data_IF_518739797442
#
_entry.id   IF_518739797442
#
_cell.length_a   1.000
_cell.length_b   1.000
_cell.length_c   1.000
_cell.angle_alpha   90.00
_cell.angle_beta   90.00
_cell.angle_gamma   90.00
#
_symmetry.space_group_name_H-M   'P 1'
#
loop_
_entity.id
_entity.type
_entity.pdbx_description
1 polymer ?
#
# COMPACT_ATOMS: atom_id res chain seq x y z
N UNK A 1 0.89 17.58 -41.37
CA UNK A 1 0.47 17.46 -40.09
C UNK A 1 0.08 19.02 -38.84
N UNK A 2 1.19 19.56 -38.75
CA UNK A 2 1.07 20.53 -37.97
C UNK A 2 -0.13 21.89 -38.46
N UNK A 3 0.41 21.96 -39.82
CA UNK A 3 -0.54 23.39 -40.60
C UNK A 3 -1.71 22.46 -41.06
N UNK A 4 -2.09 21.32 -41.09
CA UNK A 4 -3.39 20.73 -41.09
C UNK A 4 -4.66 20.64 -40.19
N UNK A 5 -3.60 20.34 -38.96
CA UNK A 5 -4.19 20.64 -37.49
C UNK A 5 -4.26 22.19 -37.05
N UNK A 6 -3.53 22.86 -37.42
CA UNK A 6 -4.15 24.37 -37.07
C UNK A 6 -5.27 24.63 -38.02
N UNK A 7 -5.05 24.78 -39.28
CA UNK A 7 -6.20 25.20 -40.31
C UNK A 7 -7.33 24.57 -39.90
N UNK A 8 -7.45 23.10 -39.18
CA UNK A 8 -8.85 22.31 -38.71
C UNK A 8 -8.77 23.32 -37.53
N UNK A 9 -8.31 23.36 -36.80
CA UNK A 9 -8.48 24.10 -35.43
C UNK A 9 -8.91 26.00 -35.66
N UNK A 10 -8.37 26.49 -36.66
CA UNK A 10 -8.97 27.83 -36.88
C UNK A 10 -10.39 27.87 -37.56
N UNK A 11 -11.38 26.94 -38.56
CA UNK A 11 -12.77 26.68 -38.70
C UNK A 11 -13.62 26.70 -37.07
N UNK A 12 -13.01 25.77 -36.26
CA UNK A 12 -14.16 25.75 -34.98
C UNK A 12 -13.86 26.52 -34.15
N UNK A 13 -12.79 27.39 -34.47
CA UNK A 13 -12.89 28.80 -33.26
C UNK A 13 -13.90 30.10 -34.08
N UNK A 14 -13.76 30.00 -35.02
CA UNK A 14 -14.82 30.71 -35.85
C UNK A 14 -16.05 30.39 -36.44
N UNK A 15 -17.10 30.14 -35.76
CA UNK A 15 -18.06 29.38 -36.24
C UNK A 15 -18.68 30.33 -37.89
N UNK A 16 -18.64 29.40 -38.50
CA UNK A 16 -19.25 29.86 -39.83
C UNK A 16 -17.99 30.09 -40.81
N UNK A 17 -16.87 30.24 -40.77
CA UNK A 17 -15.97 30.25 -41.66
C UNK A 17 -15.23 28.80 -42.11
N UNK A 18 -15.36 28.75 -43.58
CA UNK A 18 -15.44 27.69 -44.06
C UNK A 18 -13.89 27.68 -44.66
N UNK A 19 -12.50 26.62 -44.34
CA UNK A 19 -11.37 26.50 -44.64
C UNK A 19 -11.37 25.74 -45.61
N UNK A 20 -10.85 25.56 -46.40
CA UNK A 20 -10.59 24.93 -47.71
C UNK A 20 -9.03 24.23 -47.22
N UNK A 21 -8.58 23.08 -47.25
CA UNK A 21 -7.33 22.78 -47.57
C UNK A 21 -7.06 21.86 -48.85
N UNK A 22 -6.00 22.15 -49.33
CA UNK A 22 -5.38 21.22 -50.38
C UNK A 22 -3.74 21.54 -50.09
N UNK A 23 -3.45 19.96 -50.44
CA UNK A 23 -1.38 19.47 -50.30
C UNK A 23 -1.40 18.57 -51.77
N UNK A 24 -0.34 18.43 -52.18
CA UNK A 24 0.26 18.06 -52.90
C UNK A 24 0.26 16.12 -52.32
N UNK A 25 0.12 15.06 -53.37
CA UNK A 25 -0.41 13.63 -53.25
C UNK A 25 0.82 13.36 -52.34
N UNK A 26 1.86 13.72 -52.35
CA UNK A 26 3.23 13.11 -52.09
C UNK A 26 3.18 13.62 -50.45
N UNK A 27 2.42 14.23 -50.41
CA UNK A 27 2.39 14.72 -48.92
C UNK A 27 1.22 14.23 -48.27
N UNK A 28 0.62 14.08 -48.81
CA UNK A 28 -0.75 13.67 -48.21
C UNK A 28 -0.31 12.03 -47.95
N UNK A 29 0.49 11.34 -48.56
CA UNK A 29 0.92 10.19 -47.94
C UNK A 29 1.85 9.67 -47.73
N UNK A 30 2.81 10.41 -47.20
CA UNK A 30 3.55 10.47 -46.59
C UNK A 30 3.74 10.99 -44.69
N UNK A 31 2.14 11.83 -45.20
CA UNK A 31 1.40 12.34 -43.43
C UNK A 31 0.32 11.41 -43.19
N UNK A 32 -0.18 10.44 -44.20
CA UNK A 32 -1.29 10.10 -43.70
C UNK A 32 -3.19 11.55 -43.32
N UNK A 33 -2.70 12.73 -44.12
CA UNK A 33 -3.44 13.74 -43.93
C UNK A 33 -4.28 13.46 -45.45
N UNK A 34 -5.46 14.06 -45.52
CA UNK A 34 -6.09 13.75 -46.98
C UNK A 34 -5.53 15.05 -47.75
N UNK A 35 -5.40 15.37 -49.27
CA UNK A 35 -5.30 15.60 -49.87
C UNK A 35 -6.19 16.71 -50.40
N UNK A 36 -7.04 16.51 -49.95
CA UNK A 36 -8.48 18.15 -50.23
C UNK A 36 -9.28 17.54 -48.65
N UNK A 37 -9.75 18.60 -48.40
CA UNK A 37 -10.48 18.59 -47.31
C UNK A 37 -11.07 20.35 -47.11
N UNK A 38 -12.64 20.17 -46.56
CA UNK A 38 -13.31 21.27 -46.20
C UNK A 38 -13.47 21.15 -44.60
N UNK A 39 -13.22 21.99 -43.82
CA UNK A 39 -13.74 22.56 -42.70
C UNK A 39 -14.70 23.46 -42.31
N UNK A 40 -15.94 23.46 -42.05
CA UNK A 40 -16.79 24.07 -41.85
C UNK A 40 -17.75 23.54 -40.36
N UNK A 41 -17.67 24.13 -39.13
CA UNK A 41 -18.23 24.25 -38.30
C UNK A 41 -19.26 25.02 -37.61
N UNK A 42 -20.71 24.69 -38.02
CA UNK A 42 -21.59 26.07 -37.78
C UNK A 42 -22.27 25.92 -35.92
N UNK A 43 -21.73 25.59 -35.33
CA UNK A 43 -21.84 25.74 -33.75
C UNK A 43 -20.41 25.39 -33.34
N UNK A 44 -19.83 26.12 -34.04
CA UNK A 44 -18.06 26.20 -33.44
C UNK A 44 -17.37 24.82 -32.84
N UNK A 45 -17.53 25.22 -31.52
CA UNK A 45 -16.36 23.98 -30.53
C UNK A 45 -17.71 22.68 -29.98
N UNK A 46 -18.45 23.22 -30.15
CA UNK A 46 -19.59 21.83 -29.85
C UNK A 46 -19.32 20.91 -31.05
N UNK A 47 -19.59 21.50 -32.46
CA UNK A 47 -19.01 20.09 -33.63
C UNK A 47 -17.92 19.78 -33.52
N UNK A 48 -16.98 20.28 -32.92
CA UNK A 48 -15.56 20.05 -33.06
C UNK A 48 -15.81 18.80 -31.94
N UNK A 49 -16.28 18.86 -30.71
CA UNK A 49 -16.21 17.75 -29.59
C UNK A 49 -17.16 16.53 -30.08
N UNK A 50 -18.51 17.05 -30.75
CA UNK A 50 -18.71 16.11 -31.22
C UNK A 50 -18.41 14.99 -32.24
N UNK A 51 -17.42 15.52 -33.28
CA UNK A 51 -16.75 14.26 -33.74
C UNK A 51 -15.66 14.05 -33.40
N UNK A 52 -15.03 14.55 -32.20
CA UNK A 52 -13.95 13.89 -31.87
C UNK A 52 -13.84 12.99 -30.66
N UNK A 53 -15.38 13.39 -30.01
CA UNK A 53 -15.44 11.98 -28.63
C UNK A 53 -16.66 11.43 -28.90
N UNK A 54 -16.33 10.69 -28.66
CA UNK A 54 -17.52 8.66 -28.44
C UNK A 54 -18.61 9.26 -27.26
N UNK A 55 -19.80 9.18 -27.52
CA UNK A 55 -20.55 9.67 -26.36
C UNK A 55 -21.08 8.11 -25.79
N UNK A 56 -20.74 7.44 -26.14
CA UNK A 56 -20.71 6.20 -24.81
C UNK A 56 -19.93 6.16 -24.31
N UNK A 57 -18.28 7.09 -24.30
CA UNK A 57 -17.24 7.31 -23.50
C UNK A 57 -17.66 7.89 -22.05
N UNK A 58 -18.76 8.67 -22.44
CA UNK A 58 -18.37 10.14 -21.46
C UNK A 58 -19.75 9.82 -20.17
N UNK A 59 -19.35 10.43 -19.42
CA UNK A 59 -20.21 10.93 -18.17
C UNK A 59 -21.62 11.87 -18.41
N UNK A 60 -21.62 12.72 -19.53
CA UNK A 60 -22.58 13.53 -19.82
C UNK A 60 -22.99 13.02 -21.08
N UNK A 61 -24.49 12.97 -21.00
CA UNK A 61 -25.06 12.27 -22.00
C UNK A 61 -25.25 13.49 -23.29
N UNK A 62 -24.65 14.87 -22.96
CA UNK A 62 -25.08 16.07 -23.37
C UNK A 62 -23.76 16.68 -23.16
N UNK A 63 -23.34 17.32 -24.38
CA UNK A 63 -21.88 18.14 -23.98
C UNK A 63 -22.49 19.23 -22.92
N UNK A 64 -22.08 19.88 -21.89
CA UNK A 64 -21.83 20.88 -21.39
C UNK A 64 -21.08 22.14 -22.22
N UNK A 65 -22.15 22.65 -23.54
CA UNK A 65 -21.65 23.61 -23.99
C UNK A 65 -22.30 25.45 -23.78
N UNK A 66 -22.02 26.32 -24.74
CA UNK A 66 -22.38 27.63 -24.23
C UNK A 66 -21.34 28.49 -25.00
N UNK A 67 -22.19 29.50 -25.46
CA UNK A 67 -21.57 30.76 -25.75
C UNK A 67 -21.89 32.04 -24.81
N UNK A 68 -20.67 32.52 -24.50
CA UNK A 68 -20.80 34.39 -24.30
C UNK A 68 -20.30 35.24 -24.94
N UNK A 69 -21.51 35.73 -25.74
CA UNK A 69 -20.58 36.94 -26.49
C UNK A 69 -20.13 38.06 -26.07
N UNK A 70 -19.69 39.20 -26.63
CA UNK A 70 -18.84 39.96 -26.69
C UNK A 70 -19.53 41.08 -25.26
N UNK A 71 -19.03 40.98 -24.35
CA UNK A 71 -19.43 41.63 -22.89
C UNK A 71 -19.39 43.44 -23.44
N UNK A 72 -19.72 44.33 -22.26
CA UNK A 72 -19.05 45.97 -22.26
C UNK A 72 -17.60 45.66 -22.57
N UNK A 73 -16.63 44.74 -22.12
CA UNK A 73 -15.55 44.66 -22.19
C UNK A 73 -14.72 44.24 -23.26
N UNK A 74 -15.70 43.86 -24.15
CA UNK A 74 -15.24 43.29 -25.30
C UNK A 74 -14.58 41.84 -25.11
N UNK A 75 -14.97 41.08 -23.90
CA UNK A 75 -14.61 39.78 -23.78
C UNK A 75 -15.71 38.68 -24.21
N UNK A 76 -15.10 37.72 -25.54
CA UNK A 76 -16.31 36.71 -24.92
C UNK A 76 -15.76 35.23 -24.87
N UNK A 77 -16.17 34.41 -24.44
CA UNK A 77 -15.79 33.09 -24.12
C UNK A 77 -16.81 31.83 -24.65
N UNK A 78 -16.43 30.73 -25.34
CA UNK A 78 -17.40 29.67 -25.37
C UNK A 78 -16.43 28.19 -24.80
N UNK A 79 -17.18 27.62 -24.62
CA UNK A 79 -17.09 26.42 -23.75
C UNK A 79 -17.59 24.94 -24.39
N UNK A 80 -17.01 24.28 -24.60
CA UNK A 80 -17.41 22.78 -25.29
C UNK A 80 -16.99 21.43 -24.13
N UNK A 81 -17.52 21.21 -22.97
CA UNK A 81 -17.03 19.90 -22.09
C UNK A 81 -17.61 18.97 -21.77
N UNK A 82 -16.85 17.84 -21.59
CA UNK A 82 -18.01 16.56 -20.82
C UNK A 82 -16.50 15.91 -20.09
N UNK A 83 -16.73 14.60 -19.19
CA UNK A 83 -15.97 14.02 -18.56
C UNK A 83 -15.99 12.74 -19.22
N UNK A 84 -14.84 12.00 -19.33
CA UNK A 84 -14.35 10.41 -20.00
C UNK A 84 -14.49 9.47 -19.15
N UNK A 85 -14.85 8.58 -19.30
CA UNK A 85 -14.75 7.21 -18.41
C UNK A 85 -13.65 6.59 -19.25
N UNK A 86 -13.18 6.66 -20.32
CA UNK A 86 -12.24 6.27 -20.96
C UNK A 86 -10.53 7.09 -20.53
N UNK A 87 -9.87 5.96 -20.85
CA UNK A 87 -8.45 6.84 -20.81
C UNK A 87 -8.02 7.75 -21.94
N UNK A 88 -9.14 8.29 -22.98
CA UNK A 88 -8.46 9.28 -23.44
C UNK A 88 -9.33 10.65 -22.41
N UNK A 89 -8.39 11.95 -22.46
CA UNK A 89 -8.64 12.97 -21.87
C UNK A 89 -7.53 14.05 -22.72
N UNK A 90 -8.37 14.75 -23.14
CA UNK A 90 -7.99 16.49 -23.40
C UNK A 90 -8.70 17.51 -23.16
N UNK A 91 -8.37 18.80 -22.86
CA UNK A 91 -8.41 19.87 -22.72
C UNK A 91 -7.90 20.90 -23.84
N UNK A 92 -8.72 21.31 -24.99
CA UNK A 92 -7.88 21.96 -25.98
C UNK A 92 -8.07 23.32 -25.33
N UNK A 93 -7.71 24.39 -25.06
CA UNK A 93 -8.15 25.94 -24.48
C UNK A 93 -7.23 26.77 -25.54
N UNK A 94 -7.76 27.94 -26.08
CA UNK A 94 -7.37 28.57 -26.42
C UNK A 94 -7.52 30.45 -25.95
N UNK A 95 -6.87 31.57 -26.81
CA UNK A 95 -7.13 32.54 -26.37
C UNK A 95 -6.62 33.49 -27.65
N UNK A 96 -7.93 34.37 -28.00
CA UNK A 96 -7.95 34.80 -29.53
C UNK A 96 -7.01 34.02 -30.44
N UNK A 97 -7.73 32.62 -30.41
CA UNK A 97 -7.34 31.82 -32.08
C UNK A 97 -6.02 31.14 -31.30
N UNK A 98 -5.20 31.66 -30.52
CA UNK A 98 -3.86 31.16 -29.92
C UNK A 98 -3.82 30.16 -29.23
N UNK A 99 -3.36 28.44 -29.67
CA UNK A 99 -4.04 27.60 -28.46
C UNK A 99 -2.88 27.83 -27.53
N UNK A 100 -3.11 27.78 -26.37
CA UNK A 100 -2.56 27.47 -24.63
C UNK A 100 -2.19 26.45 -24.35
N UNK A 101 -1.41 25.63 -24.38
CA UNK A 101 -0.94 23.89 -24.02
C UNK A 101 -0.51 23.77 -23.00
N UNK A 102 -0.40 25.10 -22.09
CA UNK A 102 0.03 25.01 -20.50
C UNK A 102 -1.44 25.62 -19.70
N UNK A 103 -2.44 25.39 -20.65
CA UNK A 103 -3.79 26.17 -20.16
C UNK A 103 -3.99 27.92 -19.42
N UNK A 104 -4.00 28.19 -18.52
CA UNK A 104 -3.84 29.59 -17.78
C UNK A 104 -5.05 29.99 -16.96
N UNK A 105 -5.19 31.19 -16.98
CA UNK A 105 -6.44 31.55 -16.08
C UNK A 105 -7.61 31.43 -16.64
N UNK A 106 -8.26 31.09 -17.54
CA UNK A 106 -8.80 30.85 -18.30
C UNK A 106 -9.72 29.31 -17.87
N UNK A 107 -8.42 28.64 -18.31
CA UNK A 107 -8.89 27.06 -17.29
C UNK A 107 -9.33 27.09 -15.96
N UNK A 108 -8.39 27.46 -14.97
CA UNK A 108 -8.93 27.95 -14.05
C UNK A 108 -10.07 28.41 -13.58
N UNK A 109 -10.50 29.22 -13.87
CA UNK A 109 -11.83 30.45 -14.08
C UNK A 109 -13.00 28.95 -14.40
N UNK A 110 -12.89 28.18 -15.27
CA UNK A 110 -13.51 27.43 -15.67
C UNK A 110 -13.73 26.13 -14.66
N UNK A 111 -12.50 25.76 -14.22
CA UNK A 111 -12.97 24.06 -12.89
C UNK A 111 -12.79 24.91 -11.62
N UNK A 112 -12.88 26.48 -11.35
CA UNK A 112 -13.57 26.86 -10.26
C UNK A 112 -14.94 27.45 -10.50
N UNK A 113 -15.64 27.70 -11.75
CA UNK A 113 -16.56 27.90 -11.64
C UNK A 113 -17.49 26.72 -11.80
N UNK A 114 -17.25 25.28 -11.86
CA UNK A 114 -17.63 24.25 -12.19
C UNK A 114 -17.45 23.28 -10.47
N UNK A 115 -16.32 23.38 -9.87
CA UNK A 115 -16.33 23.36 -8.49
C UNK A 115 -17.54 23.96 -7.38
N UNK A 116 -17.73 25.47 -7.60
CA UNK A 116 -18.48 25.93 -7.16
C UNK A 116 -19.82 25.67 -7.13
N UNK A 117 -20.35 25.35 -8.14
CA UNK A 117 -21.70 24.82 -8.95
C UNK A 117 -22.07 23.36 -8.08
N UNK A 118 -20.86 22.43 -8.12
CA UNK A 118 -20.82 21.61 -7.58
C UNK A 118 -21.37 21.45 -6.39
N UNK A 119 -20.36 21.80 -5.81
CA UNK A 119 -20.46 22.50 -4.41
C UNK A 119 -21.96 22.99 -3.83
N UNK A 120 -22.09 23.90 -4.70
CA UNK A 120 -23.82 24.23 -4.06
C UNK A 120 -24.69 23.75 -4.21
N UNK A 121 -24.37 22.66 -5.56
CA UNK A 121 -25.80 21.45 -5.37
C UNK A 121 -25.29 20.14 -4.51
N UNK A 122 -24.50 19.54 -4.06
CA UNK A 122 -24.12 18.65 -2.86
C UNK A 122 -24.82 19.56 -1.77
N UNK A 123 -24.92 20.56 -1.54
CA UNK A 123 -24.74 20.87 -0.30
C UNK A 123 -26.57 20.75 -0.45
N UNK A 124 -27.30 21.15 -1.98
CA UNK A 124 -28.49 20.82 -1.84
C UNK A 124 -29.10 19.37 -1.11
N UNK A 125 -28.51 18.82 -1.73
CA UNK A 125 -28.69 17.36 -2.04
C UNK A 125 -28.17 16.28 -0.86
N UNK A 126 -27.58 17.60 0.11
CA UNK A 126 -26.94 16.64 1.93
C UNK A 126 -25.95 15.94 1.34
N UNK A 127 -24.93 15.81 0.33
CA UNK A 127 -23.97 15.07 0.04
C UNK A 127 -22.64 15.72 0.64
N UNK A 128 -22.07 15.56 2.33
CA UNK A 128 -20.55 15.87 2.90
C UNK A 128 -19.95 15.73 1.97
N UNK A 129 -19.85 14.23 1.90
CA UNK A 129 -18.09 14.44 1.20
C UNK A 129 -18.15 15.80 -0.45
N UNK A 130 -18.99 16.46 -0.92
CA UNK A 130 -18.89 17.52 -1.53
C UNK A 130 -17.76 18.17 -0.87
N UNK A 131 -17.99 18.62 -0.03
CA UNK A 131 -17.04 19.52 0.96
C UNK A 131 -15.25 19.68 0.64
N UNK A 132 -15.00 18.02 0.37
CA UNK A 132 -13.81 17.91 0.20
C UNK A 132 -12.74 17.69 -1.29
N UNK A 133 -13.88 17.91 -2.11
CA UNK A 133 -13.84 18.31 -3.83
C UNK A 133 -12.78 19.41 -3.93
N UNK A 134 -11.57 19.58 -4.42
CA UNK A 134 -11.31 20.53 -5.17
C UNK A 134 -11.44 20.70 -6.94
N UNK A 135 -10.77 21.86 -6.68
CA UNK A 135 -10.37 22.24 -8.54
C UNK A 135 -9.50 21.19 -9.53
N UNK A 136 -8.70 20.52 -8.92
CA UNK A 136 -8.34 19.37 -9.62
C UNK A 136 -9.07 18.08 -9.84
N UNK A 137 -9.50 17.72 -9.33
CA UNK A 137 -10.62 16.52 -8.76
C UNK A 137 -11.66 16.95 -10.04
N UNK A 138 -12.57 17.59 -10.04
CA UNK A 138 -13.06 18.48 -11.43
C UNK A 138 -12.37 18.29 -12.71
N UNK A 139 -11.05 18.90 -12.61
CA UNK A 139 -10.42 19.07 -14.06
C UNK A 139 -9.78 17.65 -13.90
N UNK A 140 -9.87 16.60 -13.70
CA UNK A 140 -9.76 15.11 -13.99
C UNK A 140 -10.73 14.62 -15.04
N UNK A 141 -9.88 13.65 -16.20
CA UNK A 141 -10.79 13.36 -17.18
C UNK A 141 -11.80 14.39 -17.79
N UNK A 142 -11.05 15.35 -17.84
CA UNK A 142 -12.59 16.52 -18.55
C UNK A 142 -11.61 16.29 -20.03
N UNK A 143 -13.05 16.37 -20.95
CA UNK A 143 -12.48 15.83 -22.47
C UNK A 143 -13.28 17.18 -22.85
N UNK A 144 -12.47 17.65 -23.85
CA UNK A 144 -13.22 19.86 -23.87
C UNK A 144 -12.38 20.47 -24.97
N UNK A 145 -13.12 21.44 -24.78
CA UNK A 145 -12.68 22.63 -25.44
C UNK A 145 -13.30 24.43 -25.20
N UNK A 146 -12.15 25.17 -24.97
CA UNK A 146 -12.67 26.06 -24.11
C UNK A 146 -11.77 27.39 -25.29
N UNK A 147 -12.12 28.85 -25.86
CA UNK A 147 -12.08 29.43 -26.74
C UNK A 147 -12.45 30.62 -25.93
N UNK A 148 -11.56 31.76 -25.57
CA UNK A 148 -11.55 33.24 -24.68
C UNK A 148 -11.32 34.22 -25.92
N UNK A 149 -11.92 35.05 -26.16
CA UNK A 149 -11.34 36.59 -26.78
C UNK A 149 -11.71 37.30 -25.77
N UNK A 150 -10.10 37.98 -25.60
CA UNK A 150 -9.77 39.33 -24.52
C UNK A 150 -9.21 40.51 -25.49
N UNK A 151 -9.41 41.42 -25.05
CA UNK A 151 -8.69 42.84 -25.85
C UNK A 151 -7.21 42.94 -25.58
N UNK A 152 -6.61 42.69 -24.07
CA UNK A 152 -5.16 42.27 -23.83
C UNK A 152 -4.76 41.86 -23.39
N UNK A 153 -4.44 40.30 -24.07
CA UNK A 153 -4.03 39.43 -23.64
C UNK A 153 -2.51 39.38 -23.05
N UNK A 154 -2.25 39.12 -21.64
CA UNK A 154 -1.06 38.65 -21.28
C UNK A 154 -0.65 37.12 -21.53
N UNK A 155 0.24 36.89 -21.50
CA UNK A 155 0.64 35.56 -21.77
C UNK A 155 2.00 35.12 -20.70
N UNK A 156 2.45 33.88 -19.92
CA UNK A 156 3.66 33.79 -19.52
C UNK A 156 4.69 33.24 -20.39
N UNK A 157 6.05 34.02 -20.62
CA UNK A 157 7.21 33.96 -21.44
C UNK A 157 6.83 33.92 -23.25
N UNK A 158 7.64 33.64 -23.66
CA UNK A 158 7.71 34.44 -25.20
C UNK A 158 6.97 33.36 -25.88
N UNK A 159 6.45 32.09 -25.85
CA UNK A 159 5.62 31.25 -26.92
C UNK A 159 4.51 31.01 -26.08
N UNK A 160 3.93 32.08 -25.63
CA UNK A 160 2.18 32.40 -25.52
C UNK A 160 1.96 31.15 -24.76
N UNK A 161 2.29 30.01 -24.45
CA UNK A 161 1.67 29.09 -23.99
C UNK A 161 0.84 29.02 -22.73
N UNK A 162 0.66 30.07 -22.15
CA UNK A 162 -0.03 30.18 -21.07
C UNK A 162 -0.68 31.07 -20.45
N UNK A 163 -1.77 31.96 -20.48
CA UNK A 163 -3.06 32.97 -20.08
C UNK A 163 -2.60 33.14 -18.36
N UNK A 164 -1.99 34.44 -18.27
CA UNK A 164 -1.65 35.23 -17.13
C UNK A 164 -2.94 36.29 -16.82
N UNK A 165 -3.93 36.56 -17.38
CA UNK A 165 -4.77 37.31 -17.03
C UNK A 165 -5.44 37.12 -16.03
N UNK A 166 -5.31 37.79 -14.25
CA UNK A 166 -5.72 37.43 -13.28
C UNK A 166 -7.36 37.66 -13.73
N UNK A 167 -7.89 39.13 -14.16
CA UNK A 167 -9.25 39.25 -14.23
C UNK A 167 -9.66 38.31 -14.94
N UNK A 168 -9.67 37.37 -15.69
CA UNK A 168 -10.30 36.39 -16.59
C UNK A 168 -10.71 35.48 -16.43
N UNK A 169 -9.95 34.68 -15.22
CA UNK A 169 -10.20 34.12 -13.75
C UNK A 169 -11.44 34.24 -13.36
N UNK A 170 -11.80 35.44 -12.60
CA UNK A 170 -12.84 35.61 -12.10
C UNK A 170 -14.00 35.68 -12.42
N UNK A 171 -13.75 36.39 -14.06
CA UNK A 171 -14.58 36.27 -14.72
C UNK A 171 -15.30 35.03 -15.48
N UNK A 172 -14.53 34.45 -15.84
CA UNK A 172 -15.06 32.93 -16.81
C UNK A 172 -15.83 32.31 -15.46
N UNK A 173 -15.20 32.14 -14.41
CA UNK A 173 -15.65 31.35 -12.81
C UNK A 173 -17.27 32.19 -12.88
N UNK A 174 -17.58 32.90 -12.80
CA UNK A 174 -18.46 33.73 -12.38
C UNK A 174 -20.09 32.85 -13.84
N UNK A 175 -19.38 32.87 -15.07
CA UNK A 175 -20.04 32.83 -16.11
C UNK A 175 -20.27 31.44 -16.27
N UNK A 176 -19.70 30.46 -15.98
CA UNK A 176 -19.74 29.15 -15.47
C UNK A 176 -20.41 28.64 -14.46
N UNK A 177 -19.94 29.43 -13.72
CA UNK A 177 -20.84 28.56 -12.10
C UNK A 177 -22.55 29.20 -12.96
N UNK A 178 -22.41 30.43 -12.80
CA UNK A 178 -24.16 30.14 -13.50
C UNK A 178 -24.69 29.29 -14.24
N UNK A 179 -23.90 29.35 -15.43
CA UNK A 179 -24.51 28.36 -16.14
C UNK A 179 -24.78 26.94 -16.03
N UNK A 180 -23.70 26.23 -15.12
CA UNK A 180 -23.67 25.07 -14.88
C UNK A 180 -24.46 24.87 -13.37
N UNK A 181 -24.77 26.02 -12.50
CA UNK A 181 -25.73 25.58 -11.92
C UNK A 181 -27.26 26.06 -12.29
N UNK A 182 -27.37 26.31 -13.46
CA UNK A 182 -28.45 26.09 -14.28
C UNK A 182 -28.62 24.97 -14.98
N UNK A 183 -27.73 24.19 -15.88
CA UNK A 183 -27.62 23.16 -16.10
C UNK A 183 -28.07 21.54 -15.30
N UNK A 184 -27.60 21.89 -13.99
CA UNK A 184 -27.42 21.17 -12.60
C UNK A 184 -29.10 20.98 -12.44
N UNK A 185 -30.05 22.15 -11.95
CA UNK A 185 -31.16 22.23 -11.81
C UNK A 185 -31.94 21.67 -13.02
N UNK A 186 -31.70 22.27 -14.19
CA UNK A 186 -32.42 21.65 -15.17
C UNK A 186 -32.41 20.14 -15.52
N UNK A 187 -31.52 19.17 -14.92
CA UNK A 187 -31.27 17.58 -15.15
C UNK A 187 -30.20 16.91 -13.99
N UNK A 188 -31.52 16.86 -12.54
CA UNK A 188 -30.86 16.40 -11.30
C UNK A 188 -30.25 14.76 -11.55
N UNK A 189 -30.91 14.19 -12.59
CA UNK A 189 -30.17 12.29 -12.53
C UNK A 189 -28.95 12.62 -13.48
N UNK A 190 -28.36 13.63 -14.31
CA UNK A 190 -27.03 14.00 -14.85
C UNK A 190 -26.03 14.45 -13.71
N UNK A 191 -27.22 15.74 -13.09
CA UNK A 191 -25.96 16.48 -12.18
C UNK A 191 -25.64 15.13 -10.75
N UNK A 192 -26.79 14.31 -10.68
CA UNK A 192 -26.28 13.54 -9.39
C UNK A 192 -24.99 12.07 -9.77
N UNK A 193 -25.36 11.49 -11.37
CA UNK A 193 -24.08 10.43 -11.71
C UNK A 193 -22.89 11.74 -11.92
N UNK A 194 -22.96 12.68 -12.35
CA UNK A 194 -21.43 13.37 -12.20
C UNK A 194 -20.98 13.66 -10.96
N UNK A 195 -21.70 14.24 -9.75
CA UNK A 195 -21.33 14.33 -8.65
C UNK A 195 -20.86 13.16 -8.01
N UNK A 196 -21.61 12.20 -8.25
CA UNK A 196 -21.20 10.70 -7.76
C UNK A 196 -19.16 10.40 -8.54
N UNK A 197 -19.87 10.40 -9.54
CA UNK A 197 -18.33 10.33 -10.35
C UNK A 197 -16.86 10.82 -10.28
N UNK A 198 -17.33 12.54 -9.68
CA UNK A 198 -16.37 13.45 -8.94
C UNK A 198 -15.63 12.74 -7.74
N UNK A 199 -16.58 12.56 -6.67
CA UNK A 199 -16.70 11.98 -5.75
C UNK A 199 -15.92 10.80 -5.48
N UNK A 200 -16.23 9.45 -6.50
CA UNK A 200 -14.64 8.58 -6.51
C UNK A 200 -13.79 9.22 -7.24
N UNK A 201 -13.20 10.13 -7.67
CA UNK A 201 -12.02 10.60 -8.09
C UNK A 201 -11.56 11.10 -6.63
N UNK A 202 -12.15 11.71 -6.11
CA UNK A 202 -11.56 12.65 -4.53
C UNK A 202 -11.57 11.61 -3.66
N UNK A 203 -12.39 10.61 -3.37
CA UNK A 203 -12.14 9.20 -2.19
C UNK A 203 -10.97 8.53 -2.94
N UNK A 204 -10.40 8.50 -4.24
CA UNK A 204 -9.31 7.73 -4.71
C UNK A 204 -8.13 9.04 -4.63
N UNK A 205 -8.30 9.97 -4.59
CA UNK A 205 -7.00 10.61 -3.90
C UNK A 205 -6.97 11.25 -2.70
N UNK A 206 -7.72 10.61 -1.90
CA UNK A 206 -7.70 11.20 -0.13
C UNK A 206 -7.50 9.57 0.26
N UNK A 207 -7.62 8.58 -0.40
CA UNK A 207 -6.84 7.29 -0.12
C UNK A 207 -5.44 6.52 -0.21
N UNK A 208 -5.18 7.66 -1.68
CA UNK A 208 -3.31 7.85 -1.76
C UNK A 208 -2.85 8.74 -1.22
N UNK A 209 -3.53 9.76 -0.54
CA UNK A 209 -3.06 10.81 0.23
C UNK A 209 -2.50 9.97 1.89
N UNK A 210 -3.94 9.61 2.06
CA UNK A 210 -3.82 8.98 3.46
C UNK A 210 -2.26 7.72 3.47
N UNK A 211 -2.18 7.02 2.24
CA UNK A 211 -1.15 5.72 1.99
C UNK A 211 0.28 6.10 2.54
N UNK A 212 0.28 7.68 1.81
CA UNK A 212 1.74 8.62 1.28
C UNK A 212 1.86 9.01 2.87
N UNK A 213 0.89 9.47 3.50
CA UNK A 213 0.99 10.19 4.84
C UNK A 213 1.33 9.17 5.99
N UNK A 214 0.79 8.04 5.65
CA UNK A 214 1.20 6.81 6.89
C UNK A 214 2.83 6.27 6.34
N UNK A 215 2.83 6.46 5.23
CA UNK A 215 4.32 6.04 4.87
C UNK A 215 5.37 6.92 5.43
N UNK A 216 4.84 8.10 5.34
CA UNK A 216 5.70 9.65 6.13
C UNK A 216 6.17 9.71 7.48
N UNK A 217 4.61 9.63 8.21
CA UNK A 217 4.68 9.21 9.56
C UNK A 217 5.50 7.95 10.11
N UNK A 218 5.86 7.23 9.52
CA UNK A 218 6.62 5.98 9.88
C UNK A 218 7.94 6.95 9.40
N UNK A 219 8.12 7.50 9.04
CA UNK A 219 9.42 7.78 7.81
C UNK A 219 10.22 8.99 9.24
N UNK A 220 9.76 9.65 10.10
CA UNK A 220 10.03 11.00 10.98
C UNK A 220 10.20 10.05 12.28
N UNK A 221 9.48 8.95 12.76
CA UNK A 221 9.52 8.46 14.15
C UNK A 221 10.82 7.95 14.33
N UNK A 222 11.88 8.55 15.06
CA UNK A 222 12.92 7.71 15.92
C UNK A 222 12.29 6.54 16.07
N UNK A 223 12.68 5.13 15.31
CA UNK A 223 11.77 3.83 15.63
C UNK A 223 11.41 3.83 16.92
N UNK A 224 10.40 3.93 17.92
CA UNK A 224 9.52 3.73 19.00
C UNK A 224 9.83 2.49 19.51
N UNK A 225 10.63 2.05 19.92
CA UNK A 225 11.21 0.54 20.22
C UNK A 225 9.91 0.42 21.41
N UNK A 226 9.49 -0.80 21.13
CA UNK A 226 8.42 -1.89 22.09
C UNK A 226 9.06 -1.32 23.49
N UNK A 227 8.16 -0.96 24.22
CA UNK A 227 8.84 -0.81 25.55
C UNK A 227 9.51 -2.27 26.67
N UNK A 228 8.69 -2.94 26.24
CA UNK A 228 9.76 -4.74 26.28
C UNK A 228 10.63 -5.07 26.18
N UNK A 229 11.37 -4.57 24.66
CA UNK A 229 11.99 -4.99 23.99
C UNK A 229 13.16 -4.82 24.94
N UNK A 230 13.95 -5.73 25.20
CA UNK A 230 15.24 -5.28 25.54
C UNK A 230 16.15 -5.48 24.09
N UNK A 231 16.93 -4.28 23.67
CA UNK A 231 17.70 -3.95 22.65
C UNK A 231 18.77 -4.45 22.77
N UNK A 232 19.66 -4.84 21.98
CA UNK A 232 21.09 -5.21 21.81
C UNK A 232 21.71 -3.97 21.33
N UNK A 233 23.17 -3.56 22.29
CA UNK A 233 23.98 -2.40 21.57
C UNK A 233 24.31 -2.16 20.46
N UNK A 234 24.92 -2.99 19.87
CA UNK A 234 25.02 -3.45 18.08
C UNK A 234 24.23 -2.65 17.46
N UNK A 235 24.65 -2.06 16.54
CA UNK A 235 23.84 -0.79 15.37
C UNK A 235 23.74 -1.72 14.09
N UNK A 236 24.74 -1.88 13.82
CA UNK A 236 24.76 -3.33 12.49
C UNK A 236 23.63 -4.37 12.80
N UNK A 237 23.26 -4.97 11.58
CA UNK A 237 22.68 -5.91 11.71
C UNK A 237 23.77 -7.74 11.67
N UNK A 238 24.64 -7.23 11.09
CA UNK A 238 25.42 -8.67 11.48
C UNK A 238 25.64 -9.03 12.71
N UNK A 239 25.77 -10.28 12.34
CA UNK A 239 25.70 -10.82 14.00
C UNK A 239 25.00 -10.82 14.89
N UNK A 240 24.02 -10.01 14.90
CA UNK A 240 22.91 -9.72 15.86
C UNK A 240 21.74 -10.38 16.03
N UNK A 241 21.02 -10.76 16.83
CA UNK A 241 20.54 -11.61 16.82
C UNK A 241 19.12 -11.21 18.13
N UNK A 242 18.04 -11.51 17.87
CA UNK A 242 16.96 -11.33 18.30
C UNK A 242 16.00 -12.76 18.56
N UNK A 243 15.70 -12.94 20.32
CA UNK A 243 15.15 -13.97 21.01
C UNK A 243 13.33 -13.65 20.90
N UNK A 244 12.54 -14.16 20.50
CA UNK A 244 11.74 -13.64 21.07
C UNK A 244 11.01 -14.92 22.29
N UNK A 245 10.94 -14.80 23.12
CA UNK A 245 10.17 -15.68 24.63
C UNK A 245 9.02 -15.52 24.77
N UNK A 246 8.68 -16.70 25.20
CA UNK A 246 7.44 -17.02 25.87
C UNK A 246 7.27 -16.38 27.62
N UNK A 247 6.47 -15.55 27.69
CA UNK A 247 6.31 -14.76 28.64
C UNK A 247 7.90 -13.76 29.84
N UNK A 248 7.04 -12.98 30.55
CA UNK A 248 8.30 -11.92 30.85
C UNK A 248 8.92 -12.55 31.96
N UNK A 249 8.48 -13.88 32.47
CA UNK A 249 9.71 -14.86 33.41
C UNK A 249 11.21 -15.60 32.93
N UNK A 250 10.59 -16.17 31.90
CA UNK A 250 11.62 -16.37 30.46
C UNK A 250 12.16 -15.38 30.12
N UNK A 251 11.73 -14.00 29.64
CA UNK A 251 12.06 -12.92 29.69
C UNK A 251 13.24 -12.28 30.31
N UNK A 252 12.63 -12.16 31.32
CA UNK A 252 13.86 -11.91 32.75
C UNK A 252 14.92 -12.82 32.88
N UNK A 253 15.21 -14.18 32.69
CA UNK A 253 16.19 -14.59 32.75
C UNK A 253 16.75 -14.27 31.68
N UNK A 254 16.69 -15.04 30.26
CA UNK A 254 16.97 -14.47 28.89
C UNK A 254 17.53 -13.17 29.00
N UNK A 255 16.96 -11.66 29.69
CA UNK A 255 17.77 -10.75 29.42
C UNK A 255 19.03 -11.02 30.63
N UNK A 256 18.86 -11.57 31.52
CA UNK A 256 20.14 -11.34 32.48
C UNK A 256 21.46 -12.39 31.58
N UNK A 257 20.88 -13.49 30.72
CA UNK A 257 22.22 -14.32 30.49
C UNK A 257 22.37 -14.10 28.77
N UNK A 258 21.94 -13.02 27.78
CA UNK A 258 22.27 -12.53 26.54
C UNK A 258 23.38 -12.04 27.02
N UNK A 259 24.20 -11.88 25.64
CA UNK A 259 24.91 -10.69 25.10
C UNK A 259 24.36 -9.68 24.72
N UNK A 260 24.26 -8.48 26.07
CA UNK A 260 23.96 -7.43 25.74
C UNK A 260 24.48 -7.00 23.94
N UNK A 261 25.68 -7.35 23.82
CA UNK A 261 26.09 -6.13 22.28
C UNK A 261 25.23 -7.09 21.28
N UNK A 262 24.98 -8.15 21.15
CA UNK A 262 24.53 -8.65 20.28
C UNK A 262 23.22 -9.49 20.08
N UNK A 263 22.55 -9.67 21.24
CA UNK A 263 21.47 -10.35 21.37
C UNK A 263 20.11 -9.43 22.32
N UNK A 264 19.54 -9.33 21.32
CA UNK A 264 18.05 -8.81 21.89
C UNK A 264 17.10 -9.78 22.44
N UNK A 265 16.47 -8.81 23.16
CA UNK A 265 15.04 -10.05 24.00
C UNK A 265 13.68 -9.16 23.69
N UNK A 266 13.07 -9.75 23.15
CA UNK A 266 11.33 -9.64 23.00
C UNK A 266 10.63 -11.16 23.65
N UNK A 267 10.08 -10.48 25.15
CA UNK A 267 8.70 -11.08 25.67
C UNK A 267 7.75 -10.59 25.16
N UNK A 268 6.88 -12.28 25.00
CA UNK A 268 5.56 -11.75 24.72
C UNK A 268 4.32 -12.64 25.52
N UNK A 269 3.65 -11.94 25.25
CA UNK A 269 2.25 -12.47 26.63
C UNK A 269 1.13 -13.03 25.66
N UNK A 270 0.96 -14.24 26.77
CA UNK A 270 -0.37 -14.86 25.78
C UNK A 270 -0.02 -15.55 24.56
N UNK A 271 -0.85 -16.45 24.07
CA UNK A 271 -0.77 -16.83 23.18
C UNK A 271 -0.82 -15.90 22.25
N UNK A 272 0.26 -15.87 20.64
CA UNK A 272 0.14 -15.13 19.40
C UNK A 272 -1.34 -15.01 19.29
N UNK A 273 -1.99 -14.30 17.96
CA UNK A 273 -2.96 -13.91 16.89
C UNK A 273 -3.24 -15.13 16.01
N UNK A 274 -3.55 -16.06 16.11
CA UNK A 274 -3.49 -16.92 14.57
C UNK A 274 -4.02 -16.11 13.42
N UNK A 275 -2.79 -15.59 12.52
CA UNK A 275 -3.09 -14.76 11.47
C UNK A 275 -3.60 -15.00 10.12
N UNK A 276 -3.39 -16.28 10.36
CA UNK A 276 -4.35 -17.41 8.96
C UNK A 276 -5.38 -17.28 8.85
N UNK A 277 -6.33 -17.10 10.61
CA UNK A 277 -7.73 -17.16 10.64
C UNK A 277 -8.47 -15.32 10.53
N UNK A 278 -7.23 -14.58 10.67
CA UNK A 278 -7.22 -13.11 11.02
C UNK A 278 -7.79 -12.48 10.02
N UNK A 279 -8.45 -11.41 10.21
CA UNK A 279 -8.95 -10.35 9.10
C UNK A 279 -7.58 -8.94 9.14
N UNK A 280 -7.42 -8.40 8.02
CA UNK A 280 -6.26 -7.66 8.01
C UNK A 280 -6.67 -6.58 9.46
N UNK A 281 -7.51 -5.94 9.66
CA UNK A 281 -8.04 -5.40 10.38
C UNK A 281 -7.13 -6.06 11.96
N UNK A 282 -7.81 -6.76 12.30
CA UNK A 282 -7.41 -7.82 13.78
C UNK A 282 -5.99 -8.21 13.74
N UNK A 283 -5.38 -8.04 12.56
CA UNK A 283 -3.77 -8.24 12.92
C UNK A 283 -3.11 -7.12 12.94
N UNK A 284 -3.96 -5.66 12.68
CA UNK A 284 -3.58 -4.36 12.89
C UNK A 284 -3.28 -3.79 14.04
N UNK A 285 -4.64 -4.42 14.73
CA UNK A 285 -5.23 -3.85 16.18
C UNK A 285 -4.52 -5.17 17.30
N UNK A 286 -3.77 -5.62 16.64
CA UNK A 286 -3.04 -6.42 17.81
C UNK A 286 -1.86 -6.28 18.16
N UNK A 287 -1.80 -6.24 19.56
CA UNK A 287 -0.23 -5.55 20.19
C UNK A 287 0.47 -6.20 20.03
N UNK A 288 0.64 -7.52 20.09
CA UNK A 288 1.67 -7.98 20.16
C UNK A 288 2.22 -8.55 18.80
N UNK A 289 1.90 -8.44 17.74
CA UNK A 289 1.97 -8.35 16.39
C UNK A 289 2.40 -7.13 16.08
N UNK A 290 2.37 -6.09 16.49
CA UNK A 290 2.71 -4.53 16.64
C UNK A 290 4.12 -4.92 17.87
N UNK A 291 4.16 -4.95 18.39
CA UNK A 291 5.76 -5.18 19.00
C UNK A 291 6.70 -5.89 18.38
N UNK A 292 5.89 -6.93 17.69
CA UNK A 292 6.76 -7.88 17.13
C UNK A 292 7.68 -6.90 15.91
N UNK A 293 6.07 -6.45 14.83
CA UNK A 293 6.70 -5.89 13.61
C UNK A 293 7.79 -4.63 13.75
N UNK A 294 7.47 -3.95 15.26
CA UNK A 294 8.27 -2.93 15.18
C UNK A 294 9.89 -2.78 15.89
N UNK A 295 9.83 -4.27 16.79
CA UNK A 295 11.25 -4.82 17.24
C UNK A 295 11.85 -5.06 15.91
N UNK A 296 11.34 -5.70 15.01
CA UNK A 296 12.33 -6.25 13.78
C UNK A 296 12.33 -5.10 12.55
N UNK A 297 11.67 -3.71 12.79
CA UNK A 297 11.71 -2.78 11.78
C UNK A 297 11.29 -2.83 10.27
N UNK A 298 11.11 -4.34 9.64
CA UNK A 298 11.21 -4.33 8.35
C UNK A 298 9.29 -4.65 7.46
N UNK A 299 8.71 -4.09 8.43
CA UNK A 299 7.31 -3.54 8.37
C UNK A 299 7.10 -5.48 7.89
N UNK A 300 5.33 -5.83 7.39
CA UNK A 300 4.89 -7.05 7.33
C UNK A 300 3.82 -6.92 6.14
N UNK A 301 3.64 -8.18 5.50
CA UNK A 301 2.95 -8.32 4.26
C UNK A 301 3.14 -7.44 3.12
N UNK A 302 2.08 -6.68 2.68
CA UNK A 302 2.58 -5.49 1.58
C UNK A 302 3.63 -4.33 1.65
N UNK A 303 3.94 -4.19 2.90
CA UNK A 303 5.06 -3.52 3.31
C UNK A 303 6.50 -4.03 3.59
N UNK A 304 6.27 -4.70 3.46
CA UNK A 304 7.31 -5.81 4.21
C UNK A 304 8.45 -5.14 3.34
N UNK A 305 9.84 -4.76 3.80
CA UNK A 305 11.05 -4.73 3.30
C UNK A 305 12.16 -4.96 3.94
N UNK A 306 12.91 -6.02 3.74
CA UNK A 306 14.09 -6.72 4.37
C UNK A 306 15.33 -6.09 4.60
N UNK A 307 15.73 -4.89 3.42
CA UNK A 307 16.44 -4.18 3.35
C UNK A 307 16.71 -3.14 4.88
N UNK A 308 15.62 -3.30 5.72
CA UNK A 308 14.69 -2.40 7.08
C UNK A 308 15.47 -3.05 8.12
N UNK A 309 15.44 -4.69 7.88
CA UNK A 309 15.49 -6.05 8.92
C UNK A 309 16.89 -5.70 9.97
N UNK A 310 16.34 -5.45 11.51
CA UNK A 310 17.11 -4.92 12.12
C UNK A 310 18.48 -5.89 12.81
N UNK A 311 17.97 -7.47 12.52
CA UNK A 311 18.98 -8.55 13.54
C UNK A 311 19.02 -9.24 12.02
N UNK A 312 20.28 -10.11 12.09
CA UNK A 312 20.63 -11.46 11.25
C UNK A 312 19.68 -12.40 11.60
N UNK A 313 19.58 -13.02 12.73
CA UNK A 313 18.66 -13.94 12.97
C UNK A 313 17.56 -13.93 14.17
N UNK A 314 16.39 -14.33 13.78
CA UNK A 314 15.58 -14.40 14.61
C UNK A 314 15.13 -15.77 15.22
N UNK A 315 15.52 -16.07 16.71
CA UNK A 315 15.16 -17.18 17.53
C UNK A 315 14.12 -17.35 17.96
N UNK A 316 12.82 -17.83 17.94
CA UNK A 316 12.04 -18.24 18.70
C UNK A 316 12.38 -19.44 19.98
N UNK A 317 12.11 -18.87 21.03
CA UNK A 317 12.64 -19.44 22.58
C UNK A 317 11.59 -19.81 23.60
N UNK A 318 10.58 -21.05 23.28
CA UNK A 318 9.62 -21.51 24.10
C UNK A 318 9.58 -22.34 24.49
N UNK A 319 8.71 -22.66 25.81
CA UNK A 319 8.73 -23.93 26.65
C UNK A 319 8.81 -25.16 26.19
N UNK A 320 8.91 -26.20 26.51
CA UNK A 320 9.51 -27.54 26.05
C UNK A 320 8.12 -28.15 26.40
N UNK A 321 7.20 -27.77 26.37
CA UNK A 321 5.65 -27.96 26.60
C UNK A 321 5.12 -27.97 25.48
N UNK A 322 3.54 -28.53 25.32
CA UNK A 322 2.30 -28.17 24.68
C UNK A 322 1.75 -26.52 24.24
N UNK A 323 2.14 -25.94 25.37
CA UNK A 323 2.22 -24.10 25.22
C UNK A 323 3.51 -24.00 24.27
N UNK A 324 4.37 -24.10 24.75
CA UNK A 324 5.84 -23.36 23.70
C UNK A 324 5.17 -24.33 22.35
N UNK A 325 4.89 -24.85 22.22
CA UNK A 325 4.90 -25.59 20.98
C UNK A 325 3.60 -25.07 20.34
N UNK A 326 2.35 -24.92 20.64
CA UNK A 326 2.01 -24.11 20.16
C UNK A 326 2.04 -22.68 19.96
N UNK A 327 2.95 -21.83 20.70
CA UNK A 327 3.31 -20.59 20.56
C UNK A 327 4.49 -20.38 18.92
N UNK A 328 5.44 -21.24 19.18
CA UNK A 328 6.18 -21.74 17.98
C UNK A 328 5.40 -21.42 16.45
N UNK A 329 4.41 -22.57 16.88
CA UNK A 329 3.64 -22.60 15.55
C UNK A 329 2.83 -21.71 14.69
N UNK A 330 2.44 -20.72 15.60
CA UNK A 330 1.92 -19.54 15.75
C UNK A 330 2.28 -18.50 15.17
N UNK A 331 3.79 -18.30 15.56
CA UNK A 331 5.03 -17.43 15.21
C UNK A 331 5.46 -18.07 13.64
N UNK A 332 5.69 -19.10 13.65
CA UNK A 332 6.10 -19.73 12.26
C UNK A 332 5.09 -19.37 11.33
N UNK A 333 3.72 -19.43 11.60
CA UNK A 333 2.40 -19.31 10.85
C UNK A 333 2.61 -17.70 10.79
N UNK A 334 2.69 -17.00 11.09
CA UNK A 334 2.76 -15.32 10.85
C UNK A 334 4.20 -15.38 10.48
N UNK A 335 5.25 -15.61 10.89
CA UNK A 335 6.49 -15.27 9.55
C UNK A 335 6.27 -16.42 8.22
N UNK A 336 5.19 -17.14 7.83
CA UNK A 336 5.27 -17.96 6.85
C UNK A 336 4.04 -16.73 5.60
N UNK A 337 3.15 -16.53 6.50
CA UNK A 337 2.02 -15.47 5.65
C UNK A 337 2.34 -13.90 5.44
N UNK A 338 2.96 -13.46 6.61
CA UNK A 338 3.13 -12.09 6.61
C UNK A 338 4.54 -11.94 6.15
N UNK A 339 5.36 -12.37 6.64
CA UNK A 339 6.87 -12.12 5.78
C UNK A 339 7.88 -13.45 5.37
N UNK A 340 7.87 -13.78 4.32
CA UNK A 340 7.95 -15.37 3.93
C UNK A 340 9.53 -15.05 3.69
N UNK A 341 9.49 -14.20 3.30
CA UNK A 341 11.50 -13.96 2.70
C UNK A 341 11.93 -14.27 3.82
N UNK A 342 11.81 -13.89 5.09
CA UNK A 342 12.83 -14.01 6.12
C UNK A 342 12.80 -15.76 5.93
N UNK A 343 12.14 -16.48 5.89
CA UNK A 343 12.33 -17.69 6.14
C UNK A 343 13.00 -18.53 4.89
N UNK A 344 12.66 -17.91 3.55
CA UNK A 344 13.41 -18.15 2.08
C UNK A 344 14.86 -17.65 2.50
N UNK A 345 15.04 -16.81 3.40
CA UNK A 345 16.56 -16.72 3.25
C UNK A 345 17.01 -17.44 4.93
N UNK A 346 16.67 -18.14 4.95
CA UNK A 346 16.85 -19.00 6.51
C UNK A 346 17.07 -18.12 7.72
N UNK A 347 16.65 -17.04 8.15
CA UNK A 347 16.70 -16.03 9.16
C UNK A 347 15.96 -16.50 10.28
N UNK A 348 15.44 -17.58 10.01
CA UNK A 348 13.92 -17.79 11.75
C UNK A 348 14.77 -18.80 11.81
N UNK A 349 14.59 -19.04 13.50
CA UNK A 349 15.63 -20.34 14.13
C UNK A 349 14.31 -20.77 15.19
N UNK A 350 14.36 -21.67 15.74
CA UNK A 350 14.44 -22.12 16.92
C UNK A 350 15.17 -22.73 18.00
N UNK A 351 15.29 -22.27 19.29
CA UNK A 351 16.02 -22.90 20.32
C UNK A 351 15.71 -23.98 20.55
N UNK A 352 16.58 -24.81 21.03
CA UNK A 352 16.34 -26.01 21.41
C UNK A 352 16.97 -26.22 22.94
N UNK A 353 16.45 -25.63 24.13
CA UNK A 353 16.82 -26.23 25.49
C UNK A 353 17.01 -27.41 25.84
N UNK A 354 18.35 -27.79 26.70
CA UNK A 354 17.94 -29.04 27.25
C UNK A 354 17.25 -29.31 28.29
N UNK A 355 16.53 -31.25 27.65
CA UNK A 355 15.77 -31.47 28.79
C UNK A 355 16.32 -32.26 30.22
N UNK A 356 17.85 -32.42 30.28
CA UNK A 356 17.64 -32.70 31.17
C UNK A 356 19.10 -32.19 31.90
N UNK A 357 19.23 -32.04 33.38
CA UNK A 357 20.52 -31.45 33.58
C UNK A 357 21.31 -32.91 34.82
N UNK A 358 22.19 -33.31 34.33
CA UNK A 358 22.96 -34.13 35.15
C UNK A 358 24.08 -33.91 35.77
N UNK A 359 24.31 -33.98 36.73
CA UNK A 359 25.51 -33.76 37.68
C UNK A 359 26.10 -34.73 38.61
N UNK A 360 27.23 -34.56 38.57
CA UNK A 360 28.00 -35.76 39.86
C UNK A 360 29.07 -35.22 40.50
N UNK A 361 29.37 -34.65 41.43
CA UNK A 361 30.12 -33.96 42.08
C UNK A 361 30.30 -32.40 41.45
N UNK A 362 31.32 -31.74 40.91
CA UNK A 362 31.15 -31.18 40.18
C UNK A 362 31.22 -30.94 38.48
N UNK A 363 31.44 -32.31 38.37
CA UNK A 363 30.71 -32.06 36.69
C UNK A 363 29.69 -32.17 36.63
N UNK A 364 29.45 -31.59 35.43
CA UNK A 364 27.51 -30.93 35.38
C UNK A 364 27.78 -31.20 33.60
N UNK A 365 26.01 -31.66 32.77
CA UNK A 365 26.58 -32.04 31.52
C UNK A 365 24.90 -32.02 31.36
N UNK A 366 24.18 -31.52 30.01
CA UNK A 366 23.33 -31.32 30.15
C UNK A 366 22.82 -32.16 28.53
N UNK A 367 21.64 -32.78 28.70
CA UNK A 367 20.98 -33.56 27.66
C UNK A 367 19.90 -33.34 27.00
N UNK A 368 19.58 -33.45 26.29
CA UNK A 368 18.51 -32.84 24.93
C UNK A 368 17.03 -33.72 25.02
N UNK A 369 17.55 -35.09 25.01
CA UNK A 369 16.18 -35.84 24.98
C UNK A 369 16.47 -37.18 25.54
N UNK A 370 16.19 -38.24 26.04
CA UNK A 370 16.08 -39.52 27.10
C UNK A 370 17.28 -40.27 26.45
N UNK A 371 17.68 -40.05 25.13
CA UNK A 371 18.58 -40.98 24.29
C UNK A 371 20.01 -40.73 24.53
N UNK A 372 20.18 -38.96 24.43
CA UNK A 372 21.56 -38.65 24.78
C UNK A 372 21.38 -38.07 25.93
N UNK A 373 20.54 -38.51 27.21
CA UNK A 373 20.85 -38.20 28.47
C UNK A 373 21.09 -39.84 28.40
N UNK A 374 21.18 -41.31 28.35
CA UNK A 374 21.46 -42.56 28.44
C UNK A 374 23.00 -42.30 27.88
N UNK A 375 23.35 -42.03 26.72
CA UNK A 375 24.80 -41.92 26.12
C UNK A 375 25.70 -41.18 27.27
N UNK A 376 25.31 -39.92 27.54
CA UNK A 376 25.97 -39.21 28.61
C UNK A 376 26.61 -40.09 29.68
N UNK A 377 25.18 -40.31 30.51
CA UNK A 377 25.28 -41.21 31.66
C UNK A 377 26.56 -41.93 31.25
N UNK A 378 26.40 -43.08 30.57
CA UNK A 378 27.44 -43.95 30.24
C UNK A 378 29.19 -43.48 29.56
N UNK A 379 28.75 -42.71 29.27
CA UNK A 379 30.48 -42.05 28.71
C UNK A 379 31.05 -41.36 29.13
N UNK A 380 30.46 -40.73 30.24
CA UNK A 380 30.79 -39.58 31.15
C UNK A 380 30.63 -39.16 32.14
N UNK A 381 30.09 -40.59 32.94
CA UNK A 381 29.47 -40.41 34.61
C UNK A 381 30.02 -42.16 35.59
N UNK A 382 30.17 -42.02 36.03
CA UNK A 382 30.59 -43.24 37.09
C UNK A 382 29.11 -43.73 37.58
N UNK A 383 28.74 -45.00 37.00
CA UNK A 383 27.90 -45.62 37.78
C UNK A 383 27.21 -46.12 39.14
N UNK A 384 29.02 -46.12 39.50
CA UNK A 384 29.11 -46.48 40.85
C UNK A 384 28.99 -45.71 42.07
N UNK A 385 28.79 -44.42 41.35
CA UNK A 385 28.33 -43.19 42.65
C UNK A 385 27.09 -42.27 42.00
N UNK A 386 26.70 -41.88 43.44
CA UNK A 386 24.96 -41.32 43.11
C UNK A 386 25.26 -39.90 41.72
N UNK A 387 24.81 -40.34 40.95
CA UNK A 387 24.11 -39.29 39.79
C UNK A 387 22.75 -38.77 40.19
N UNK A 388 23.02 -37.10 39.81
CA UNK A 388 21.67 -36.61 40.16
C UNK A 388 20.86 -35.94 38.83
N UNK A 389 19.40 -36.18 38.83
CA UNK A 389 19.50 -35.99 36.81
C UNK A 389 17.96 -35.10 37.60
N UNK A 390 18.19 -33.86 36.99
CA UNK A 390 17.19 -33.26 37.37
C UNK A 390 16.21 -32.81 35.99
N UNK A 391 15.59 -32.71 35.55
CA UNK A 391 14.65 -32.46 34.37
C UNK A 391 14.21 -31.21 34.26
N UNK A 392 14.01 -30.18 33.39
CA UNK A 392 13.44 -29.07 33.63
C UNK A 392 12.40 -28.75 32.60
N UNK A 393 11.28 -28.08 32.93
CA UNK A 393 9.80 -28.28 32.90
C UNK A 393 9.79 -27.05 31.89
N UNK A 394 10.19 -25.98 32.68
CA UNK A 394 10.19 -25.13 31.53
C UNK A 394 11.64 -23.93 31.54
N UNK A 395 11.76 -23.12 30.60
CA UNK A 395 12.70 -22.02 30.44
C UNK A 395 12.47 -21.13 32.18
N UNK A 396 11.34 -20.94 32.60
CA UNK A 396 11.32 -20.03 33.60
C UNK A 396 12.21 -20.94 35.08
N UNK A 397 12.38 -21.77 34.76
CA UNK A 397 12.82 -22.88 36.07
C UNK A 397 14.87 -22.95 36.11
N UNK A 398 15.02 -22.26 34.94
CA UNK A 398 16.66 -22.35 34.47
C UNK A 398 17.21 -21.11 35.07
N UNK A 399 18.34 -21.15 35.52
CA UNK A 399 18.88 -19.89 35.64
C UNK A 399 19.90 -19.72 34.73
N UNK A 400 19.75 -18.25 34.85
CA UNK A 400 20.65 -17.18 33.91
C UNK A 400 22.14 -18.00 33.39
N UNK A 401 22.68 -18.09 33.97
CA UNK A 401 24.11 -19.11 33.90
C UNK A 401 23.55 -20.23 33.01
N UNK A 402 22.77 -20.85 33.03
CA UNK A 402 22.34 -22.18 32.58
C UNK A 402 22.15 -22.13 31.19
N UNK A 403 20.86 -21.17 31.17
CA UNK A 403 20.00 -20.81 29.80
C UNK A 403 21.21 -20.43 29.04
N UNK A 404 22.30 -19.35 29.23
CA UNK A 404 23.21 -18.88 28.60
C UNK A 404 24.33 -20.03 28.10
N UNK A 405 24.60 -20.95 29.21
CA UNK A 405 25.65 -21.93 28.39
C UNK A 405 24.39 -23.10 27.85
N UNK A 406 23.93 -23.33 27.69
CA UNK A 406 23.24 -24.01 27.25
C UNK A 406 22.39 -23.69 25.60
N UNK A 407 21.46 -22.71 25.95
CA UNK A 407 20.28 -22.07 24.89
C UNK A 407 20.85 -21.12 23.96
N UNK A 408 21.84 -20.02 24.35
CA UNK A 408 21.81 -18.75 23.97
C UNK A 408 23.69 -18.25 23.38
N UNK A 409 24.81 -18.89 24.38
CA UNK A 409 25.94 -18.93 23.89
C UNK A 409 26.43 -19.72 22.22
N UNK A 410 26.85 -18.69 21.72
CA UNK A 410 27.70 -19.13 20.31
C UNK A 410 28.00 -20.38 20.63
N UNK A 411 28.29 -21.15 19.29
CA UNK A 411 29.27 -22.49 19.55
C UNK A 411 28.97 -23.83 20.44
N UNK A 412 28.19 -23.57 21.81
CA UNK A 412 27.40 -24.16 22.98
C UNK A 412 26.24 -24.80 22.16
N UNK A 413 25.34 -23.72 21.71
CA UNK A 413 23.65 -23.70 21.56
C UNK A 413 23.28 -24.66 20.27
N UNK A 414 22.26 -25.38 20.40
CA UNK A 414 21.96 -25.60 19.25
C UNK A 414 20.52 -24.96 18.63
N UNK A 415 20.20 -24.88 17.67
CA UNK A 415 19.60 -23.97 16.91
C UNK A 415 18.82 -24.86 15.66
N UNK A 416 17.58 -24.86 15.70
CA UNK A 416 17.10 -25.85 14.29
C UNK A 416 16.62 -24.33 13.22
N UNK A 417 17.30 -24.46 12.19
CA UNK A 417 16.70 -23.18 11.15
C UNK A 417 15.78 -23.84 10.32
N UNK A 418 14.37 -22.73 10.27
CA UNK A 418 12.97 -22.81 9.45
C UNK A 418 13.43 -22.94 8.21
N UNK A 419 13.32 -23.94 7.41
CA UNK A 419 13.47 -23.50 5.61
C UNK A 419 11.69 -24.12 5.58
N UNK A 420 11.57 -23.51 4.07
CA UNK A 420 10.86 -24.24 3.06
C UNK A 420 11.51 -24.70 1.71
N UNK A 421 11.74 -25.88 1.54
CA UNK A 421 11.97 -26.07 0.21
C UNK A 421 11.35 -26.30 -0.95
N UNK A 422 12.13 -25.68 -1.50
CA UNK A 422 10.89 -24.62 -2.86
C UNK A 422 10.04 -25.96 -3.71
N UNK A 423 10.69 -27.36 -3.79
CA UNK A 423 9.86 -28.09 -4.47
C UNK A 423 8.76 -28.80 -2.92
N UNK A 424 8.38 -28.21 -1.89
CA UNK A 424 7.69 -28.40 -1.30
C UNK A 424 6.49 -27.07 -0.45
N UNK A 425 6.94 -26.00 -1.17
CA UNK A 425 6.13 -24.83 -0.65
C UNK A 425 4.74 -24.94 -1.03
N UNK A 426 4.03 -25.69 -1.76
CA UNK A 426 2.78 -26.11 -1.88
C UNK A 426 2.32 -27.26 -0.78
N UNK A 427 2.98 -27.75 -0.51
CA UNK A 427 2.62 -28.73 0.83
C UNK A 427 3.07 -28.03 1.99
N UNK A 428 3.79 -27.51 2.62
CA UNK A 428 3.91 -26.33 3.50
C UNK A 428 2.76 -25.20 3.68
N UNK A 429 2.04 -24.78 2.63
CA UNK A 429 1.12 -23.82 2.44
C UNK A 429 -0.08 -24.81 2.75
N UNK A 430 -0.31 -25.90 2.23
CA UNK A 430 -1.28 -26.79 2.53
C UNK A 430 -1.59 -26.93 3.98
N UNK A 431 -0.75 -27.36 4.73
CA UNK A 431 -0.05 -27.94 6.17
C UNK A 431 -0.45 -26.77 6.78
N UNK A 432 0.17 -25.72 6.71
CA UNK A 432 -0.28 -24.26 7.19
C UNK A 432 -2.11 -23.98 7.09
N UNK A 433 -2.49 -24.21 6.19
CA UNK A 433 -3.68 -23.77 6.14
C UNK A 433 -4.68 -25.14 6.62
N UNK A 434 -4.70 -26.59 6.56
CA UNK A 434 -4.76 -27.29 7.37
C UNK A 434 -5.30 -27.52 8.89
N UNK A 435 -4.01 -26.93 9.42
CA UNK A 435 -4.22 -26.87 11.14
C UNK A 435 -4.44 -25.35 11.23
N UNK A 436 -4.29 -24.48 10.68
CA UNK A 436 -4.21 -23.04 11.16
C UNK A 436 -5.29 -22.26 10.44
N UNK A 437 -5.89 -22.71 9.42
CA UNK A 437 -7.12 -21.93 8.67
C UNK A 437 -8.36 -22.35 9.38
N UNK A 438 -9.58 -21.53 8.70
CA UNK A 438 -10.90 -21.73 9.56
C UNK A 438 -11.54 -22.74 9.48
N UNK A 439 -11.41 -24.08 8.80
CA UNK A 439 -12.25 -25.34 8.74
C UNK A 439 -11.61 -26.28 9.65
N UNK A 440 -12.69 -25.86 10.50
CA UNK A 440 -12.24 -27.26 11.75
C UNK A 440 -12.13 -28.99 11.26
N UNK A 441 -13.06 -29.42 10.33
CA UNK A 441 -13.03 -30.56 9.70
C UNK A 441 -11.47 -30.98 9.17
N UNK A 442 -10.90 -30.06 8.78
CA UNK A 442 -9.78 -30.42 8.03
C UNK A 442 -8.59 -30.36 8.77
N UNK A 443 -8.68 -29.95 10.09
CA UNK A 443 -7.90 -30.13 11.24
C UNK A 443 -8.17 -31.21 11.52
N UNK A 444 -9.54 -31.72 11.76
CA UNK A 444 -9.50 -32.94 12.46
C UNK A 444 -9.52 -34.07 12.00
N UNK A 445 -9.30 -34.28 10.44
CA UNK A 445 -8.90 -35.23 9.74
C UNK A 445 -7.40 -35.15 9.50
N UNK A 446 -6.36 -34.08 9.40
CA UNK A 446 -5.62 -34.26 9.49
C UNK A 446 -5.06 -34.73 11.20
N UNK A 447 -5.19 -34.48 11.66
CA UNK A 447 -4.86 -35.06 13.55
C UNK A 447 -5.26 -36.46 13.95
N UNK A 448 -6.01 -37.44 12.78
CA UNK A 448 -6.91 -38.42 13.28
C UNK A 448 -5.50 -39.21 11.99
N UNK A 449 -5.41 -38.73 10.73
CA UNK A 449 -4.47 -39.32 10.37
C UNK A 449 -2.94 -39.67 11.04
N UNK A 450 -2.93 -38.25 11.87
CA UNK A 450 -1.15 -38.33 12.18
C UNK A 450 -1.43 -39.27 13.61
N UNK A 451 -2.11 -38.95 13.95
CA UNK A 451 -2.57 -39.85 15.70
C UNK A 451 -2.03 -41.17 15.55
N UNK A 452 -2.25 -42.15 14.69
CA UNK A 452 -1.67 -43.53 14.46
C UNK A 452 -0.38 -43.64 14.19
N UNK A 453 0.22 -42.65 13.71
CA UNK A 453 1.93 -42.35 13.78
C UNK A 453 2.68 -42.67 14.59
N UNK A 454 1.66 -42.91 16.08
CA UNK A 454 2.03 -42.48 17.26
C UNK A 454 1.34 -42.99 17.93
N UNK A 455 1.64 -44.87 18.13
CA UNK A 455 1.26 -45.68 18.99
C UNK A 455 2.43 -45.79 20.06
N UNK A 456 3.79 -45.22 20.03
CA UNK A 456 4.42 -45.40 20.89
C UNK A 456 5.15 -43.91 21.93
N UNK A 457 4.11 -42.87 22.48
CA UNK A 457 4.15 -42.29 23.32
C UNK A 457 3.64 -43.08 24.70
N UNK A 458 4.25 -43.29 25.43
CA UNK A 458 3.96 -43.94 26.73
C UNK A 458 3.45 -42.78 27.71
N UNK A 459 2.27 -42.85 27.76
CA UNK A 459 1.35 -41.73 28.61
C UNK A 459 1.98 -41.71 30.12
#
# INVERSE_FOLDING_TARGET
IRLYNFSRSKSYLFAGVEIRWSCDKEISDKFNIPSKDKFKFSNGLMDFINDEVDKSSCVLNEIFSGKKEKDKNNISFEWAINWSLGTKTFLNSYCNTVPTPQGGTHEIGLKGGILKALKSHAQRTGNKMASKINSDDVGRNIIGAISIFIPEPKFQGQTKDKLSNKSVQKYVENIIKDRFEHWLSNSPQQADNLLSYIIEITETRLRRKEEKETTRKNAIRKLRLPGKLADCSENSKEGTEIFIVEGDSAGGSAKQARDRIYQAILPLRGKILNVANASKSKIKDNQQISDLVQALGCGYGDLFNEENLRYEKIIIMTDADVDGAHIASLLITFFHEEMPEIIKKGKLYLAVPPLYRISQGKKIMYARDDSHREILIKENFNKDKKIEINRFKGLGEMMPAQLKETTMLLGKRTLLRVVIPLKEERKAKETIMKLMGNKPELRFEFIREKANLYDNLDI
#
